data_IF_591461840029
#
_entry.id   IF_591461840029
#
_cell.length_a   1.000
_cell.length_b   1.000
_cell.length_c   1.000
_cell.angle_alpha   90.00
_cell.angle_beta   90.00
_cell.angle_gamma   90.00
#
_symmetry.space_group_name_H-M   'P 1'
#
loop_
_entity.id
_entity.type
_entity.pdbx_description
1 polymer ?
#
# COMPACT_ATOMS: atom_id res chain seq x y z
N UNK A 1 -0.90 16.87 -1.78
CA UNK A 1 -0.40 15.71 -1.31
C UNK A 1 -1.25 15.30 -0.13
N UNK A 2 -1.61 14.16 0.34
CA UNK A 2 -2.84 13.68 1.73
C UNK A 2 -1.86 13.04 2.50
N UNK A 3 -0.78 11.83 1.95
CA UNK A 3 -0.43 10.80 2.26
C UNK A 3 0.80 10.66 1.60
N UNK A 4 1.92 9.95 2.42
CA UNK A 4 2.86 9.41 1.51
C UNK A 4 3.77 8.70 2.49
N UNK A 5 4.77 7.31 1.85
CA UNK A 5 5.25 6.23 2.43
C UNK A 5 6.81 6.05 1.85
N UNK A 6 7.47 5.67 2.73
CA UNK A 6 8.69 5.22 2.12
C UNK A 6 9.05 4.17 2.18
N UNK A 7 9.10 3.58 1.05
CA UNK A 7 10.30 2.31 0.84
C UNK A 7 11.15 1.86 1.62
N UNK A 8 11.01 1.18 2.52
CA UNK A 8 12.02 0.40 3.52
C UNK A 8 12.62 -0.52 3.31
N UNK A 9 12.47 -0.45 1.68
CA UNK A 9 13.94 -2.07 1.53
C UNK A 9 14.88 -1.39 1.28
N UNK A 10 16.22 -2.06 1.90
CA UNK A 10 17.77 -1.62 1.92
C UNK A 10 18.45 -1.57 0.74
N UNK A 11 18.04 -2.49 -0.23
CA UNK A 11 18.60 -2.69 -1.95
C UNK A 11 17.48 -2.33 -2.63
N UNK A 12 16.50 -1.50 -2.62
CA UNK A 12 16.04 -0.39 -3.38
C UNK A 12 16.83 0.91 -3.70
N UNK A 13 16.56 1.80 -4.82
CA UNK A 13 16.92 3.18 -4.83
C UNK A 13 15.89 3.55 -4.30
N UNK A 14 15.79 4.64 -3.83
CA UNK A 14 15.25 5.83 -3.00
C UNK A 14 13.59 5.53 -4.07
N UNK A 15 12.94 5.14 -2.87
CA UNK A 15 11.58 5.17 -3.56
C UNK A 15 10.26 5.73 -2.76
N UNK A 16 9.57 6.17 -2.83
CA UNK A 16 8.37 6.07 -1.70
C UNK A 16 6.95 6.44 -2.49
N UNK A 17 5.81 6.09 -1.73
CA UNK A 17 4.36 6.46 -2.42
C UNK A 17 3.98 7.56 -2.00
N UNK A 18 3.08 8.10 -2.76
CA UNK A 18 2.39 9.36 -2.29
C UNK A 18 0.83 9.00 -2.84
N UNK A 19 -0.15 9.02 -1.92
CA UNK A 19 -1.54 9.63 -2.31
C UNK A 19 -1.68 11.20 -2.34
N UNK A 20 -3.29 11.10 -3.48
CA UNK A 20 -3.37 12.73 -3.15
C UNK A 20 -4.71 12.94 -3.06
N UNK A 21 -4.80 14.18 -2.67
CA UNK A 21 -6.32 14.39 -2.68
C UNK A 21 -8.03 14.17 -3.88
N UNK A 22 -7.11 14.13 -5.18
CA UNK A 22 -7.26 14.02 -6.40
C UNK A 22 -8.05 12.40 -6.70
N UNK A 23 -7.71 11.66 -5.33
CA UNK A 23 -7.55 9.82 -5.50
C UNK A 23 -6.52 9.49 -6.35
N UNK A 24 -5.69 10.29 -6.74
CA UNK A 24 -4.16 9.57 -7.80
C UNK A 24 -3.24 9.11 -6.73
N UNK A 25 -2.76 7.92 -6.88
CA UNK A 25 -1.33 7.27 -5.61
C UNK A 25 -0.43 7.01 -7.22
N UNK A 26 1.09 7.34 -6.84
CA UNK A 26 1.96 7.06 -7.14
C UNK A 26 3.47 7.16 -6.56
N UNK A 27 4.15 6.29 -7.04
CA UNK A 27 5.20 5.50 -6.48
C UNK A 27 6.31 6.58 -7.49
N UNK A 28 7.03 7.28 -6.75
CA UNK A 28 8.09 8.07 -6.79
C UNK A 28 9.57 7.51 -6.71
N UNK A 29 10.77 7.40 -7.37
CA UNK A 29 11.86 6.74 -7.42
C UNK A 29 12.74 7.59 -7.89
N UNK A 30 13.89 8.10 -6.56
CA UNK A 30 15.34 8.81 -7.34
C UNK A 30 15.65 8.18 -8.24
N UNK A 31 15.77 8.50 -9.45
CA UNK A 31 16.90 8.48 -10.77
C UNK A 31 18.07 9.25 -10.71
N UNK A 32 19.57 8.39 -10.29
CA UNK A 32 20.82 8.70 -10.14
C UNK A 32 21.27 9.98 -11.33
N UNK A 33 20.93 9.26 -12.36
CA UNK A 33 21.37 9.99 -13.75
C UNK A 33 20.65 11.20 -14.15
N UNK A 34 19.59 11.28 -13.93
CA UNK A 34 18.33 12.73 -13.65
C UNK A 34 18.69 13.67 -12.52
N UNK A 35 19.36 13.24 -11.64
CA UNK A 35 19.35 13.55 -10.33
C UNK A 35 17.75 13.97 -9.61
N UNK A 36 17.12 13.59 -9.83
CA UNK A 36 15.50 13.95 -9.87
C UNK A 36 14.50 12.95 -9.47
N UNK A 37 13.23 12.94 -8.65
CA UNK A 37 12.23 12.66 -8.73
C UNK A 37 11.69 11.66 -9.88
N UNK A 38 11.28 10.71 -10.16
CA UNK A 38 10.67 9.64 -11.28
C UNK A 38 9.38 9.37 -10.91
N UNK A 39 8.04 9.65 -11.60
CA UNK A 39 7.41 8.65 -11.26
C UNK A 39 7.58 7.02 -11.81
N UNK A 40 7.64 6.36 -11.38
CA UNK A 40 7.95 4.84 -11.69
C UNK A 40 7.08 4.41 -11.97
N UNK A 41 5.72 4.50 -11.68
CA UNK A 41 4.68 4.02 -11.69
C UNK A 41 3.52 4.65 -11.18
N UNK A 42 2.15 4.51 -11.66
CA UNK A 42 0.71 4.74 -10.84
C UNK A 42 -0.23 3.34 -10.55
N UNK A 43 -0.04 3.81 -9.65
CA UNK A 43 -1.43 2.54 -9.06
C UNK A 43 -2.35 3.03 -9.28
N UNK A 44 -3.69 1.75 -9.00
CA UNK A 44 -5.03 2.31 -9.45
C UNK A 44 -5.50 3.35 -8.49
N UNK A 45 -6.62 3.85 -8.71
CA UNK A 45 -7.17 5.42 -8.25
C UNK A 45 -8.51 5.32 -7.35
N UNK A 46 -8.15 5.84 -6.01
CA UNK A 46 -9.35 5.63 -5.58
C UNK A 46 -10.39 6.27 -6.26
N UNK A 47 -11.44 6.42 -6.08
CA UNK A 47 -12.99 6.57 -7.05
C UNK A 47 -14.14 5.66 -7.04
N UNK A 48 -15.17 6.49 -7.00
CA UNK A 48 -16.69 6.12 -6.95
C UNK A 48 -16.87 4.71 -8.07
N UNK A 49 -18.03 4.19 -8.31
CA UNK A 49 -17.98 2.72 -8.90
C UNK A 49 -18.73 3.91 -10.07
N UNK A 50 -19.06 4.57 -10.71
CA UNK A 50 -19.23 5.66 -11.43
C UNK A 50 -17.92 6.52 -12.41
N UNK A 51 -16.75 6.27 -11.56
CA UNK A 51 -15.18 6.87 -11.89
C UNK A 51 -14.95 8.33 -11.26
N UNK A 52 -15.88 8.58 -10.21
CA UNK A 52 -15.53 9.70 -9.65
C UNK A 52 -14.56 9.86 -8.93
N UNK A 53 -13.20 10.51 -8.89
CA UNK A 53 -12.19 10.39 -8.19
C UNK A 53 -12.81 10.61 -7.26
N UNK A 54 -12.20 10.10 -5.72
CA UNK A 54 -12.00 10.20 -4.39
C UNK A 54 -10.61 10.32 -3.81
N UNK A 55 -10.56 11.22 -2.41
CA UNK A 55 -9.11 11.76 -2.44
C UNK A 55 -8.32 10.06 -1.08
N UNK A 56 -7.31 10.25 -1.65
CA UNK A 56 -6.31 9.10 -0.89
C UNK A 56 -6.50 9.60 0.55
N UNK A 57 -6.56 8.92 1.67
CA UNK A 57 -6.54 9.30 2.89
C UNK A 57 -5.30 8.93 3.68
N UNK A 58 -5.15 7.56 3.50
CA UNK A 58 -3.37 7.25 4.06
C UNK A 58 -2.91 6.02 2.93
N UNK A 59 -1.63 6.00 3.19
CA UNK A 59 -0.60 5.31 2.39
C UNK A 59 0.29 4.57 3.00
N UNK A 60 0.56 3.18 2.99
CA UNK A 60 1.57 2.31 3.92
C UNK A 60 2.21 1.51 3.16
N UNK A 61 3.73 1.50 3.17
CA UNK A 61 4.06 0.45 2.42
C UNK A 61 4.82 -0.56 3.27
N UNK A 62 4.97 -1.43 2.90
CA UNK A 62 5.01 -2.66 3.66
C UNK A 62 7.03 -2.97 3.61
N UNK A 63 7.46 -2.67 5.13
CA UNK A 63 8.80 -3.67 4.91
C UNK A 63 8.89 -4.86 4.06
N UNK A 64 10.11 -4.56 3.24
CA UNK A 64 10.20 -5.82 2.44
C UNK A 64 11.44 -7.07 2.88
N UNK A 65 10.52 -7.73 4.34
CA UNK A 65 10.91 -8.68 4.86
C UNK A 65 10.98 -9.79 4.27
N UNK A 66 11.96 -10.38 3.55
CA UNK A 66 12.05 -11.97 2.99
C UNK A 66 10.96 -12.09 1.52
N UNK A 67 10.26 -10.85 0.88
CA UNK A 67 9.72 -10.92 -0.30
C UNK A 67 10.23 -10.68 -1.35
N UNK A 68 10.03 -10.91 -2.48
CA UNK A 68 10.19 -10.87 -3.94
C UNK A 68 9.55 -9.12 -4.62
N UNK A 69 8.41 -9.26 -3.44
CA UNK A 69 7.88 -7.97 -4.95
C UNK A 69 7.22 -7.03 -2.97
N UNK A 70 7.32 -5.94 -3.38
CA UNK A 70 6.48 -4.76 -2.21
C UNK A 70 4.85 -4.87 -2.26
N UNK A 71 4.78 -4.65 -0.76
CA UNK A 71 3.15 -4.53 -0.48
C UNK A 71 2.92 -2.90 -0.31
N UNK A 72 2.14 -2.49 -0.99
CA UNK A 72 1.15 -1.04 -0.63
C UNK A 72 -0.13 -0.84 -0.34
N UNK A 73 -0.13 -0.40 1.01
CA UNK A 73 -1.60 -0.37 1.18
C UNK A 73 -2.27 1.11 0.69
N UNK A 74 -3.16 1.34 0.42
CA UNK A 74 -3.87 2.40 0.69
C UNK A 74 -5.33 2.21 1.01
N UNK A 75 -6.18 3.67 1.80
CA UNK A 75 -6.92 3.62 1.92
C UNK A 75 -7.69 5.35 1.36
N UNK A 76 -9.09 5.30 1.15
CA UNK A 76 -9.46 6.36 0.55
C UNK A 76 -10.94 6.74 0.84
N UNK A 77 -11.75 7.77 0.59
CA UNK A 77 -13.13 8.32 0.65
C UNK A 77 -13.84 7.60 -0.58
N UNK A 78 -13.17 6.71 -1.18
CA UNK A 78 -14.30 5.72 -1.83
C UNK A 78 -14.76 4.60 -1.40
N UNK A 79 -13.82 4.91 0.28
CA UNK A 79 -14.50 3.82 1.25
C UNK A 79 -13.86 2.28 0.75
N UNK A 80 -12.58 2.36 -0.10
CA UNK A 80 -11.80 0.84 0.14
C UNK A 80 -10.74 0.94 0.72
N UNK A 81 -10.21 0.02 1.81
CA UNK A 81 -9.00 -0.52 1.54
C UNK A 81 -8.30 -1.36 0.98
N UNK A 82 -7.00 -0.72 0.33
CA UNK A 82 -6.79 -1.78 -0.44
C UNK A 82 -5.10 -2.27 -0.28
N UNK A 83 -4.73 -3.59 -1.12
CA UNK A 83 -3.21 -3.61 -1.13
C UNK A 83 -3.19 -3.85 -2.81
N UNK A 84 -1.84 -3.22 -2.58
CA UNK A 84 -1.31 -3.11 -4.03
C UNK A 84 -0.03 -4.73 -4.10
N UNK A 85 0.52 -5.14 -5.03
CA UNK A 85 1.23 -5.87 -5.37
C UNK A 85 2.18 -5.37 -6.55
N UNK A 86 3.11 -5.00 -5.93
CA UNK A 86 4.64 -4.64 -6.77
C UNK A 86 6.09 -4.97 -7.07
N UNK A 87 6.56 -5.21 -7.90
CA UNK A 87 7.49 -6.15 -8.43
C UNK A 87 8.73 -5.41 -9.50
N UNK A 88 9.94 -5.93 -9.07
CA UNK A 88 10.49 -5.34 -9.55
C UNK A 88 10.79 -6.33 -10.82
N UNK A 89 10.53 -5.01 -11.84
CA UNK A 89 10.72 -5.61 -13.13
C UNK A 89 11.86 -5.99 -13.62
N UNK A 90 12.52 -6.97 -13.91
CA UNK A 90 14.20 -7.12 -14.88
C UNK A 90 13.54 -6.52 -16.02
N UNK A 91 14.80 -5.32 -16.32
CA UNK A 91 15.03 -4.41 -16.88
C UNK A 91 15.44 -5.05 -18.36
N UNK A 92 14.78 -4.56 -19.27
CA UNK A 92 14.26 -5.43 -21.10
C UNK A 92 15.25 -5.58 -21.55
N UNK A 93 16.47 -6.27 -22.20
CA UNK A 93 17.13 -5.91 -22.70
C UNK A 93 16.49 -5.64 -24.50
N UNK A 94 16.66 -4.49 -24.95
CA UNK A 94 16.81 -4.13 -25.65
C UNK A 94 18.24 -4.18 -26.28
N UNK A 95 18.60 -4.62 -27.59
CA UNK A 95 19.85 -4.86 -28.30
C UNK A 95 21.11 -4.74 -27.98
N UNK A 96 22.00 -5.69 -28.19
CA UNK A 96 23.12 -5.41 -28.51
C UNK A 96 24.34 -4.09 -28.60
N UNK A 97 24.87 -3.44 -27.48
CA UNK A 97 25.96 -2.20 -27.65
C UNK A 97 26.41 -1.58 -26.81
N UNK A 98 25.61 -1.61 -25.35
CA UNK A 98 25.60 -0.28 -24.90
C UNK A 98 26.36 -0.83 -23.68
N UNK A 99 27.43 -0.23 -22.90
CA UNK A 99 27.44 -0.20 -21.62
C UNK A 99 26.85 -0.52 -20.16
N UNK A 100 27.44 -1.54 -19.62
CA UNK A 100 26.34 -2.09 -18.41
C UNK A 100 26.71 -1.15 -17.03
N UNK A 101 26.38 0.11 -16.91
CA UNK A 101 25.79 1.33 -16.37
C UNK A 101 24.09 0.90 -15.43
N UNK A 102 24.22 -0.02 -14.18
CA UNK A 102 23.12 -0.12 -13.54
C UNK A 102 21.69 -0.16 -13.83
N UNK A 103 21.42 -1.26 -14.67
CA UNK A 103 19.94 -1.56 -15.43
C UNK A 103 19.05 -0.95 -14.46
N UNK A 104 18.22 0.28 -14.74
CA UNK A 104 17.31 0.91 -13.67
C UNK A 104 16.38 -0.14 -13.51
N UNK A 105 16.22 -0.74 -12.24
CA UNK A 105 15.32 -1.61 -11.91
C UNK A 105 13.89 -1.24 -12.20
N UNK A 106 13.08 -1.71 -13.16
CA UNK A 106 11.58 -0.93 -13.43
C UNK A 106 10.55 -1.22 -12.29
N UNK A 107 9.27 -0.87 -12.01
CA UNK A 107 8.75 -1.36 -11.15
C UNK A 107 7.41 -1.67 -12.06
N UNK A 108 6.84 -3.00 -11.67
CA UNK A 108 5.55 -3.51 -12.75
C UNK A 108 4.65 -3.65 -11.23
N UNK A 109 3.22 -3.20 -11.55
CA UNK A 109 1.93 -3.43 -10.63
C UNK A 109 1.77 -4.79 -11.44
N UNK A 110 1.64 -5.83 -10.19
CA UNK A 110 0.91 -7.18 -10.71
C UNK A 110 -0.77 -7.33 -10.48
N UNK A 111 -0.93 -6.37 -9.28
CA UNK A 111 -2.32 -6.52 -8.71
C UNK A 111 -2.63 -5.77 -7.60
N UNK A 112 -4.21 -5.86 -7.39
CA UNK A 112 -4.76 -4.77 -6.28
C UNK A 112 -5.84 -5.83 -5.88
N UNK A 113 -5.73 -5.70 -4.52
CA UNK A 113 -6.46 -6.64 -3.50
C UNK A 113 -7.93 -5.56 -3.17
N UNK A 114 -8.96 -5.67 -2.89
CA UNK A 114 -9.95 -4.64 -1.82
C UNK A 114 -10.19 -5.40 -0.70
N UNK A 115 -9.65 -5.30 0.26
CA UNK A 115 -9.83 -5.71 0.89
C UNK A 115 -10.74 -5.49 2.60
N UNK A 116 -11.71 -4.04 2.41
CA UNK A 116 -12.66 -3.71 3.17
C UNK A 116 -13.55 -2.95 2.67
N UNK A 117 -15.02 -2.53 2.85
CA UNK A 117 -15.49 -1.55 2.43
C UNK A 117 -16.20 -0.80 2.83
N UNK A 118 -15.04 -0.28 4.36
CA UNK A 118 -15.66 0.45 5.40
C UNK A 118 -14.58 2.05 4.98
N UNK A 119 -15.26 2.92 5.51
CA UNK A 119 -14.27 4.17 5.18
C UNK A 119 -12.90 4.44 6.55
N UNK A 120 -11.72 3.57 6.08
CA UNK A 120 -10.83 3.52 6.46
C UNK A 120 -9.77 4.73 6.11
N UNK A 121 -9.51 5.29 7.62
CA UNK A 121 -8.90 6.59 7.38
C UNK A 121 -7.05 6.43 7.86
N UNK A 122 -6.74 5.44 8.33
CA UNK A 122 -5.51 4.89 8.35
C UNK A 122 -5.27 3.82 8.18
N UNK A 123 -4.19 3.66 7.79
CA UNK A 123 -3.87 2.00 7.75
C UNK A 123 -1.91 1.74 7.88
N UNK A 124 -1.16 0.99 8.34
CA UNK A 124 -0.33 0.67 8.45
C UNK A 124 0.34 -0.79 9.08
N UNK A 125 1.28 -1.36 8.56
CA UNK A 125 1.91 -1.55 8.18
C UNK A 125 2.87 -2.32 9.36
N UNK A 126 3.07 -3.56 10.38
CA UNK A 126 3.75 -4.32 11.37
C UNK A 126 5.35 -4.00 11.01
N UNK A 127 6.19 -4.12 11.74
CA UNK A 127 7.94 -4.25 11.75
C UNK A 127 8.05 -4.84 9.96
N UNK A 128 7.28 -6.53 10.48
CA UNK A 128 7.80 -7.68 9.31
C UNK A 128 6.70 -7.20 8.29
N UNK A 129 6.14 -6.82 8.21
CA UNK A 129 5.34 -5.90 6.90
C UNK A 129 4.05 -7.61 6.57
N UNK A 130 3.58 -8.07 7.30
CA UNK A 130 3.21 -9.44 7.48
C UNK A 130 1.48 -9.28 7.96
N UNK A 131 1.62 -7.94 8.80
CA UNK A 131 -0.03 -7.78 9.62
C UNK A 131 0.02 -6.26 8.46
N UNK A 132 -1.18 -6.10 8.21
CA UNK A 132 -1.41 -4.62 7.83
C UNK A 132 -2.70 -4.09 9.18
N UNK A 133 -2.65 -3.41 9.98
CA UNK A 133 -3.48 -2.39 10.50
C UNK A 133 -4.27 -1.71 9.41
N UNK A 134 -5.86 -1.19 10.03
CA UNK A 134 -6.63 -0.39 9.53
C UNK A 134 -7.42 0.01 10.85
N UNK A 135 -7.84 1.50 10.84
CA UNK A 135 -9.12 2.08 11.70
C UNK A 135 -9.54 3.02 10.87
N UNK A 136 -10.85 3.43 10.82
CA UNK A 136 -12.04 4.29 10.60
C UNK A 136 -12.71 4.62 11.16
N UNK A 137 -14.26 4.95 10.85
CA UNK A 137 -15.36 5.54 11.33
C UNK A 137 -15.89 4.25 12.68
N UNK A 138 -15.64 3.04 11.82
CA UNK A 138 -16.55 1.95 12.72
C UNK A 138 -15.69 2.26 14.11
N UNK A 139 -15.29 2.62 14.58
CA UNK A 139 -14.58 2.51 15.47
C UNK A 139 -13.97 1.14 16.58
N UNK A 140 -13.73 0.37 15.47
CA UNK A 140 -13.01 -1.21 15.29
C UNK A 140 -11.83 -1.06 14.46
N UNK A 141 -10.68 -1.39 14.93
CA UNK A 141 -9.26 -1.29 14.79
C UNK A 141 -9.03 -2.95 14.00
N UNK A 142 -9.13 -3.12 12.46
CA UNK A 142 -9.11 -4.41 11.95
C UNK A 142 -7.56 -4.94 11.62
N UNK A 143 -7.23 -6.36 11.90
CA UNK A 143 -5.68 -6.55 11.08
C UNK A 143 -5.86 -7.58 10.16
N UNK A 144 -5.07 -7.46 9.36
CA UNK A 144 -5.39 -8.24 8.52
C UNK A 144 -4.24 -9.10 7.65
N UNK A 145 -3.73 -10.23 7.34
CA UNK A 145 -3.12 -11.03 6.95
C UNK A 145 -3.49 -11.71 5.99
N UNK A 146 -1.90 -12.06 5.17
CA UNK A 146 -2.01 -12.89 3.70
C UNK A 146 -2.46 -14.40 4.06
N UNK A 147 -3.37 -15.13 3.59
CA UNK A 147 -2.88 -16.53 3.67
C UNK A 147 -1.55 -17.22 2.47
N UNK A 148 -1.97 -18.51 2.67
CA UNK A 148 -0.87 -19.18 1.92
C UNK A 148 -1.14 -19.27 0.37
N UNK A 149 -2.22 -18.75 0.12
CA UNK A 149 -2.61 -18.82 -1.28
C UNK A 149 -2.27 -16.99 -1.81
N UNK A 150 -2.21 -16.18 -0.95
CA UNK A 150 -1.63 -14.74 -1.01
C UNK A 150 -3.16 -13.82 -0.96
N UNK A 151 -4.23 -14.37 -0.34
CA UNK A 151 -4.80 -13.44 -0.07
C UNK A 151 -5.33 -12.79 1.04
N UNK A 152 -5.58 -11.81 1.36
CA UNK A 152 -5.85 -10.97 3.10
C UNK A 152 -7.09 -11.58 3.23
N UNK A 153 -7.02 -11.66 4.42
CA UNK A 153 -8.00 -12.31 5.19
C UNK A 153 -7.97 -11.20 6.63
N UNK A 154 -9.21 -10.98 7.23
CA UNK A 154 -9.53 -10.00 8.64
C UNK A 154 -9.03 -10.98 9.27
N UNK A 155 -7.95 -11.13 10.48
CA UNK A 155 -7.84 -11.87 11.45
C UNK A 155 -8.08 -11.99 12.87
N UNK A 156 -8.07 -10.41 13.36
CA UNK A 156 -8.97 -10.21 14.34
C UNK A 156 -9.54 -8.81 14.17
N UNK A 157 -10.34 -8.13 15.17
CA UNK A 157 -11.08 -7.12 15.37
C UNK A 157 -10.57 -6.59 16.46
N UNK A 158 -10.55 -5.75 16.90
CA UNK A 158 -10.32 -4.57 18.49
C UNK A 158 -11.27 -3.28 18.12
N UNK A 159 -12.05 -3.55 18.84
CA UNK A 159 -13.55 -2.46 19.37
C UNK A 159 -12.95 -1.44 20.22
N UNK A 160 -12.93 -0.57 20.16
CA UNK A 160 -12.61 0.89 20.86
C UNK A 160 -13.75 0.66 22.10
N UNK A 161 -13.02 1.34 23.22
CA UNK A 161 -14.09 0.89 24.44
C UNK A 161 -14.78 2.36 24.34
N UNK A 162 -15.84 1.99 24.04
CA UNK A 162 -16.88 3.10 24.12
C UNK A 162 -17.52 3.09 25.71
N UNK A 163 -16.39 4.30 26.55
CA UNK A 163 -16.56 3.99 27.94
C UNK A 163 -17.98 5.18 27.75
N UNK A 164 -19.15 4.78 28.03
CA UNK A 164 -20.40 5.39 27.92
C UNK A 164 -21.52 4.83 27.69
N UNK A 165 -21.40 3.63 27.04
CA UNK A 165 -22.41 2.40 27.00
C UNK A 165 -21.95 1.04 27.37
N UNK A 166 -22.83 0.50 28.50
CA UNK A 166 -21.88 -0.58 28.82
C UNK A 166 -21.79 -1.72 27.77
N UNK A 167 -20.88 -2.49 27.22
CA UNK A 167 -20.54 -3.72 26.90
C UNK A 167 -19.17 -4.20 27.32
N UNK A 168 -18.93 -5.67 27.67
CA UNK A 168 -17.52 -6.15 27.51
C UNK A 168 -16.79 -5.68 26.20
N UNK A 169 -15.46 -5.69 26.43
CA UNK A 169 -14.52 -5.25 25.34
C UNK A 169 -13.97 -7.04 24.72
N UNK A 170 -14.34 -7.56 23.96
CA UNK A 170 -14.57 -8.95 23.49
C UNK A 170 -13.61 -9.20 22.13
N UNK A 171 -12.22 -9.64 22.22
CA UNK A 171 -11.71 -10.00 20.86
C UNK A 171 -11.81 -11.18 20.57
N UNK A 172 -12.54 -10.68 19.10
CA UNK A 172 -13.28 -12.26 18.25
C UNK A 172 -11.99 -12.20 17.63
N UNK A 173 -11.68 -14.00 17.42
CA UNK A 173 -10.74 -14.13 16.89
C UNK A 173 -11.38 -15.18 15.64
N UNK A 174 -11.28 -14.87 14.36
CA UNK A 174 -12.19 -15.85 13.48
C UNK A 174 -10.91 -16.96 12.99
#
# INVERSE_FOLDING_TARGET
>A
VSSFSWCRGLFDPATLCVGFSSGRVSLYRYDDGARSWLEAIRLPNHATANGVPRGVLDVAWAPNVGRSYHLIATCGKDNRLRVHRVKRGRGGKGEEGASQTAASSSLVHEGTEDLDRSEVWRCQWNLTGTVLASSGDCGVVKLWKSDFQGKFKCISEIVGDTTGMGAASAVRNQ
#
